data_IF_871684852250
#
_entry.id   IF_871684852250
#
_cell.length_a   1.000
_cell.length_b   1.000
_cell.length_c   1.000
_cell.angle_alpha   90.00
_cell.angle_beta   90.00
_cell.angle_gamma   90.00
#
_symmetry.space_group_name_H-M   'P 1'
#
loop_
_entity.id
_entity.type
_entity.pdbx_description
1 polymer ?
#
# COMPACT_ATOMS: atom_id res chain seq x y z
N UNK A 1 -5.53 15.92 -4.56
CA UNK A 1 -3.75 15.85 -4.84
C UNK A 1 -2.95 16.62 -4.31
N UNK A 2 -1.68 16.05 -3.43
CA UNK A 2 -1.11 16.76 -2.41
C UNK A 2 -0.40 17.70 -3.58
N UNK A 3 -0.60 19.25 -3.82
CA UNK A 3 0.29 20.47 -4.56
C UNK A 3 1.61 20.67 -4.25
N UNK A 4 2.23 20.15 -3.06
CA UNK A 4 2.91 20.71 -2.18
C UNK A 4 4.39 20.18 -2.38
N UNK A 5 5.85 20.54 -3.20
CA UNK A 5 6.52 19.95 -3.29
C UNK A 5 7.40 19.51 -1.68
N UNK A 6 7.67 18.49 -1.85
CA UNK A 6 8.36 17.88 -0.34
C UNK A 6 9.29 18.33 -0.51
N UNK A 7 9.99 18.94 1.03
CA UNK A 7 10.83 20.12 1.51
C UNK A 7 12.45 19.56 1.07
N UNK A 8 13.05 20.57 0.89
CA UNK A 8 14.23 19.95 0.37
C UNK A 8 15.19 19.01 1.38
N UNK A 9 15.08 20.08 2.22
CA UNK A 9 15.50 19.28 3.93
C UNK A 9 15.88 18.22 3.77
N UNK A 10 14.28 17.67 3.88
CA UNK A 10 13.63 15.75 4.02
C UNK A 10 14.03 15.11 2.85
N UNK A 11 14.10 15.73 1.72
CA UNK A 11 14.60 15.18 1.00
C UNK A 11 16.21 14.22 0.80
N UNK A 12 16.99 16.01 1.21
CA UNK A 12 18.57 15.82 1.72
C UNK A 12 19.01 14.84 2.45
N UNK A 13 18.14 14.46 4.11
CA UNK A 13 18.32 13.50 4.77
C UNK A 13 17.82 12.38 4.40
N UNK A 14 17.18 11.85 3.54
CA UNK A 14 16.56 10.74 2.98
C UNK A 14 17.60 10.33 2.20
N UNK A 15 18.54 11.30 1.27
CA UNK A 15 19.41 10.46 0.47
C UNK A 15 20.18 10.66 1.45
N UNK A 16 20.47 11.13 2.59
CA UNK A 16 22.26 10.24 3.03
C UNK A 16 21.90 9.32 3.72
N UNK A 17 20.35 8.86 4.16
CA UNK A 17 20.61 7.19 4.64
C UNK A 17 20.32 6.19 3.11
N UNK A 18 20.54 6.57 2.10
CA UNK A 18 20.35 5.81 0.82
C UNK A 18 19.05 5.48 0.27
N UNK A 19 17.87 6.74 0.71
CA UNK A 19 16.78 6.49 0.73
C UNK A 19 16.71 7.54 -0.82
N UNK A 20 15.45 7.31 -1.72
CA UNK A 20 15.32 7.69 -2.66
C UNK A 20 14.12 8.66 -2.62
N UNK A 21 13.72 9.91 -3.26
CA UNK A 21 12.30 10.48 -3.65
C UNK A 21 11.91 10.78 -4.88
N UNK A 22 11.04 10.67 -5.31
CA UNK A 22 10.39 10.50 -6.45
C UNK A 22 8.80 11.18 -6.82
N UNK A 23 8.66 11.91 -7.93
CA UNK A 23 7.56 12.41 -7.70
C UNK A 23 6.75 11.79 -9.13
N UNK A 24 6.10 10.96 -8.93
CA UNK A 24 5.44 10.06 -10.12
C UNK A 24 3.88 10.33 -10.27
N UNK A 25 3.33 9.82 -11.44
CA UNK A 25 2.14 9.57 -11.36
C UNK A 25 1.80 8.07 -11.87
N UNK A 26 0.96 7.43 -10.98
CA UNK A 26 0.59 5.79 -11.03
C UNK A 26 -0.61 5.89 -11.72
N UNK A 27 -0.22 4.80 -12.60
CA UNK A 27 -1.02 4.58 -13.41
C UNK A 27 -1.48 2.95 -14.51
N UNK A 28 -2.00 2.85 -14.89
CA UNK A 28 -2.54 1.24 -15.53
C UNK A 28 -0.96 0.64 -16.45
N UNK A 29 -0.48 1.57 -17.07
CA UNK A 29 0.45 1.71 -18.03
C UNK A 29 1.39 2.61 -17.81
N UNK A 30 3.06 2.40 -18.05
CA UNK A 30 3.83 3.28 -18.01
C UNK A 30 4.35 3.91 -19.38
N UNK A 31 4.26 5.25 -18.64
CA UNK A 31 4.33 6.38 -19.95
C UNK A 31 5.51 7.30 -19.55
N UNK A 32 6.62 7.14 -19.62
CA UNK A 32 7.78 7.95 -19.07
C UNK A 32 7.77 9.26 -19.49
N UNK A 33 7.17 9.95 -20.96
CA UNK A 33 7.10 11.18 -21.81
C UNK A 33 5.72 12.01 -20.53
N UNK A 34 5.05 11.22 -20.25
CA UNK A 34 3.93 11.85 -19.18
C UNK A 34 4.21 11.54 -17.83
N UNK A 35 5.31 11.02 -17.32
CA UNK A 35 5.75 10.96 -15.68
C UNK A 35 4.77 10.12 -15.53
N UNK A 36 4.08 8.67 -15.82
CA UNK A 36 3.35 8.22 -16.05
C UNK A 36 4.16 6.45 -15.47
N UNK A 37 3.41 5.86 -14.27
CA UNK A 37 4.38 4.49 -14.21
C UNK A 37 3.22 3.53 -13.50
N UNK A 38 3.27 2.71 -14.06
CA UNK A 38 2.66 0.88 -13.53
C UNK A 38 2.99 0.71 -12.04
N UNK A 39 2.86 0.42 -10.93
CA UNK A 39 3.35 -0.18 -9.76
C UNK A 39 4.02 -1.34 -10.67
N UNK A 40 4.20 -2.43 -11.00
CA UNK A 40 4.89 -3.51 -11.70
C UNK A 40 6.05 -2.67 -12.30
N UNK A 41 6.39 -2.15 -13.04
CA UNK A 41 7.35 -1.16 -13.48
C UNK A 41 8.24 -0.19 -12.90
N UNK A 42 7.30 -0.01 -11.55
CA UNK A 42 8.14 0.70 -10.47
C UNK A 42 9.47 -0.45 -9.94
N UNK A 43 8.53 -1.64 -9.55
CA UNK A 43 9.69 -2.73 -9.20
C UNK A 43 10.69 -2.89 -10.44
N UNK A 44 10.16 -2.89 -11.55
CA UNK A 44 11.65 -3.04 -12.62
C UNK A 44 12.65 -1.68 -12.48
N UNK A 45 12.54 -0.48 -12.47
CA UNK A 45 13.18 0.55 -12.78
C UNK A 45 13.97 0.18 -11.60
N UNK A 46 13.47 -0.28 -10.68
CA UNK A 46 14.76 -0.12 -8.86
C UNK A 46 15.14 -1.57 -8.94
N UNK A 47 14.85 -2.39 -9.43
CA UNK A 47 15.63 -4.12 -9.99
C UNK A 47 15.28 -4.43 -9.05
N UNK A 48 13.68 -4.21 -7.93
CA UNK A 48 13.87 -5.39 -6.88
C UNK A 48 12.38 -6.27 -7.56
N UNK A 49 12.42 -7.21 -6.81
CA UNK A 49 11.70 -8.67 -7.22
C UNK A 49 10.16 -8.21 -6.00
N UNK A 50 10.29 -7.84 -4.72
CA UNK A 50 9.19 -8.14 -3.94
C UNK A 50 9.23 -6.31 -3.21
N UNK A 51 8.26 -5.98 -2.69
CA UNK A 51 8.52 -4.65 -1.42
C UNK A 51 8.39 -5.57 -0.47
N UNK A 52 9.21 -5.20 0.33
CA UNK A 52 9.31 -5.54 2.01
C UNK A 52 8.13 -4.48 2.49
N UNK A 53 8.04 -4.04 2.68
CA UNK A 53 7.08 -2.84 3.40
C UNK A 53 6.53 -1.64 2.48
N UNK A 54 5.44 -1.60 2.01
CA UNK A 54 4.08 -0.55 1.30
C UNK A 54 3.53 -0.22 2.04
N UNK A 55 3.96 1.76 2.56
CA UNK A 55 2.94 2.59 3.30
C UNK A 55 2.30 3.25 1.91
N UNK A 56 0.41 3.02 2.29
CA UNK A 56 -0.52 3.55 1.51
C UNK A 56 -1.10 4.80 1.82
N UNK A 57 -1.44 6.16 1.52
CA UNK A 57 -2.16 7.46 1.90
C UNK A 57 -2.29 8.66 0.70
N UNK A 58 -3.55 8.31 0.48
CA UNK A 58 -3.68 8.44 -1.66
C UNK A 58 -5.08 9.59 -1.47
N UNK A 59 -5.80 9.63 -0.32
CA UNK A 59 -6.81 10.67 -0.30
C UNK A 59 -8.31 10.40 -0.85
N UNK A 60 -8.08 9.00 -1.00
CA UNK A 60 -9.62 8.17 -1.64
C UNK A 60 -9.08 7.27 -3.13
N UNK A 61 -8.35 7.77 -3.40
CA UNK A 61 -7.40 6.92 -4.59
C UNK A 61 -7.48 4.83 -4.21
N UNK A 62 -7.35 5.14 -3.08
CA UNK A 62 -7.12 3.47 -2.18
C UNK A 62 -8.34 2.45 -3.92
N UNK A 63 -9.51 2.76 -3.52
CA UNK A 63 -10.36 2.34 -4.63
C UNK A 63 -10.53 2.12 -5.78
N UNK A 64 -9.58 2.80 -6.59
CA UNK A 64 -8.96 2.52 -8.02
C UNK A 64 -7.87 2.31 -7.97
N UNK A 65 -6.80 2.08 -7.26
CA UNK A 65 -5.24 1.97 -7.14
C UNK A 65 -5.06 0.08 -6.82
N UNK A 66 -5.95 -0.41 -5.98
CA UNK A 66 -5.84 -1.65 -5.32
C UNK A 66 -5.66 -2.74 -6.18
N UNK A 67 -6.10 -3.17 -7.68
CA UNK A 67 -5.68 -4.30 -7.99
C UNK A 67 -5.06 -4.05 -8.67
N UNK A 68 -4.08 -2.89 -8.75
CA UNK A 68 -2.79 -2.74 -9.42
C UNK A 68 -1.68 -3.12 -8.04
N UNK A 69 -2.21 -2.41 -7.31
CA UNK A 69 -0.90 -2.59 -5.89
C UNK A 69 -0.76 -4.28 -5.48
N UNK A 70 -2.03 -4.76 -5.46
CA UNK A 70 -2.28 -6.18 -5.44
C UNK A 70 -1.49 -7.47 -6.69
N UNK A 71 -1.57 -6.56 -7.61
CA UNK A 71 -0.70 -7.58 -8.68
C UNK A 71 1.07 -7.79 -8.64
N UNK A 72 1.89 -6.92 -8.21
CA UNK A 72 2.91 -6.77 -7.32
C UNK A 72 3.38 -7.82 -5.98
N UNK A 73 4.44 -8.65 -5.87
CA UNK A 73 4.97 -8.87 -5.28
C UNK A 73 5.30 -8.13 -3.74
N UNK A 74 4.55 -8.25 -2.73
CA UNK A 74 4.57 -7.16 -1.53
C UNK A 74 4.68 -7.99 -0.10
N UNK A 75 5.19 -7.72 1.08
CA UNK A 75 5.30 -8.83 2.12
C UNK A 75 3.89 -7.92 3.26
N UNK A 76 4.53 -6.68 3.17
CA UNK A 76 3.20 -5.88 4.10
C UNK A 76 2.95 -4.32 3.84
N UNK A 77 1.70 -4.47 3.61
CA UNK A 77 1.17 -3.55 3.40
C UNK A 77 0.28 -2.46 4.66
N UNK A 78 0.79 -1.55 4.54
CA UNK A 78 0.49 -0.64 5.47
C UNK A 78 -0.54 0.73 4.91
N UNK A 79 -2.03 0.84 5.17
CA UNK A 79 -2.98 1.51 4.23
C UNK A 79 -3.67 2.26 5.07
N UNK A 80 -3.78 3.92 4.64
CA UNK A 80 -4.85 4.33 5.21
C UNK A 80 -6.25 4.35 4.46
N UNK A 81 -7.11 4.09 4.52
CA UNK A 81 -8.49 3.90 4.04
C UNK A 81 -9.06 5.22 4.13
N UNK A 82 -9.24 5.99 3.83
CA UNK A 82 -10.25 7.06 3.17
C UNK A 82 -11.27 7.50 2.97
N UNK A 83 -12.49 8.23 3.46
CA UNK A 83 -13.14 8.26 2.86
C UNK A 83 -14.81 7.53 2.32
N UNK A 84 -14.83 6.10 2.88
CA UNK A 84 -15.49 5.41 2.12
C UNK A 84 -17.03 5.34 3.14
N UNK A 85 -17.65 4.38 3.05
CA UNK A 85 -18.39 3.54 3.52
C UNK A 85 -18.13 2.17 4.01
N UNK A 86 -19.01 1.92 5.40
CA UNK A 86 -18.56 0.77 5.71
C UNK A 86 -18.20 -0.47 5.23
N UNK A 87 -19.34 -0.50 3.97
CA UNK A 87 -19.35 -1.19 2.45
C UNK A 87 -18.26 -0.92 1.95
N UNK A 88 -17.51 -0.20 1.52
CA UNK A 88 -16.20 0.37 0.39
C UNK A 88 -15.32 -0.72 1.21
N UNK A 89 -15.17 -0.01 2.53
CA UNK A 89 -13.98 0.11 3.32
C UNK A 89 -13.51 -1.97 3.40
N UNK A 90 -15.49 -2.38 3.90
CA UNK A 90 -15.02 -3.85 3.72
C UNK A 90 -14.53 -4.82 2.18
N UNK A 91 -14.91 -4.14 1.67
CA UNK A 91 -14.73 -4.58 0.27
C UNK A 91 -13.24 -4.42 0.10
N UNK A 92 -12.48 -3.63 -0.33
CA UNK A 92 -10.98 -3.48 -0.32
C UNK A 92 -10.66 -4.55 0.81
N UNK A 93 -10.61 -4.12 2.05
CA UNK A 93 -10.07 -5.20 3.15
C UNK A 93 -10.38 -7.03 2.81
N UNK A 94 -11.28 -7.47 2.17
CA UNK A 94 -11.91 -8.63 1.71
C UNK A 94 -11.03 -8.42 0.25
N UNK A 95 -10.72 -7.94 -0.49
CA UNK A 95 -9.81 -7.55 -1.62
C UNK A 95 -8.85 -8.14 -1.06
N UNK A 96 -7.55 -7.50 -0.22
CA UNK A 96 -6.28 -7.45 -0.08
C UNK A 96 -6.37 -9.41 1.00
N UNK A 97 -7.13 -9.77 1.31
CA UNK A 97 -7.76 -10.99 2.12
C UNK A 97 -7.49 -11.82 1.34
N UNK A 98 -8.14 -11.75 0.43
CA UNK A 98 -8.50 -12.79 -0.77
C UNK A 98 -7.09 -12.93 -1.46
N UNK A 99 -6.22 -12.08 -1.05
CA UNK A 99 -5.05 -11.99 -1.67
C UNK A 99 -3.92 -12.67 -0.82
N UNK A 100 -4.36 -13.68 -0.08
CA UNK A 100 -3.11 -14.16 1.09
C UNK A 100 -2.42 -13.44 2.21
N UNK A 101 -3.26 -11.94 1.95
CA UNK A 101 -2.60 -11.22 2.85
C UNK A 101 -3.41 -11.68 4.54
N UNK A 102 -3.21 -10.87 5.34
CA UNK A 102 -3.67 -11.28 6.91
C UNK A 102 -3.65 -10.27 7.36
N UNK A 103 -4.68 -9.67 8.05
CA UNK A 103 -4.31 -8.36 9.14
C UNK A 103 -4.25 -8.64 10.31
N UNK A 104 -2.81 -7.56 10.23
CA UNK A 104 -1.92 -7.59 11.38
C UNK A 104 -2.49 -6.71 12.47
N UNK A 105 -2.94 -6.02 12.02
CA UNK A 105 -3.21 -4.44 13.16
C UNK A 105 -4.23 -3.44 12.07
N UNK A 106 -5.21 -2.92 12.69
CA UNK A 106 -5.48 -2.02 12.52
C UNK A 106 -5.83 -0.59 13.81
N UNK A 107 -6.08 0.71 13.15
CA UNK A 107 -6.57 1.76 14.30
C UNK A 107 -7.92 2.47 13.83
N UNK A 108 -8.48 2.92 14.35
CA UNK A 108 -9.56 3.71 13.90
C UNK A 108 -8.52 5.54 13.96
N UNK A 109 -8.88 6.24 12.99
CA UNK A 109 -8.29 7.83 13.08
C UNK A 109 -9.25 8.15 14.39
N UNK A 110 -8.02 8.93 14.89
CA UNK A 110 -8.82 9.76 16.34
C UNK A 110 -8.97 10.98 15.88
N UNK A 111 -8.87 11.73 14.44
CA UNK A 111 -9.44 12.76 13.65
C UNK A 111 -11.01 12.52 13.07
N UNK A 112 -10.61 11.93 12.04
CA UNK A 112 -11.61 11.57 11.54
C UNK A 112 -12.62 9.99 11.35
N UNK A 113 -13.62 9.91 11.47
CA UNK A 113 -14.36 8.60 11.70
C UNK A 113 -14.66 7.44 11.09
N UNK A 114 -14.46 8.19 9.59
CA UNK A 114 -14.65 7.72 8.50
C UNK A 114 -13.15 7.16 7.42
N UNK A 115 -12.26 7.47 8.50
CA UNK A 115 -10.50 6.94 8.02
C UNK A 115 -10.23 6.00 9.40
N UNK A 116 -9.45 5.36 8.52
CA UNK A 116 -9.10 4.20 9.50
C UNK A 116 -7.54 3.33 8.81
N UNK A 117 -6.39 3.60 9.62
CA UNK A 117 -4.88 2.62 9.31
C UNK A 117 -5.02 0.90 9.63
N UNK A 118 -5.11 0.43 8.56
CA UNK A 118 -4.69 -0.79 8.01
C UNK A 118 -3.45 -1.44 8.39
N UNK A 119 -2.69 -2.49 8.33
CA UNK A 119 -1.74 -3.32 8.52
C UNK A 119 -2.07 -4.63 8.05
N UNK A 120 -1.49 -5.39 7.21
CA UNK A 120 -1.48 -6.71 6.75
C UNK A 120 -0.33 -6.90 5.73
N UNK A 121 -0.05 -8.16 6.58
CA UNK A 121 1.17 -9.10 6.06
C UNK A 121 0.66 -10.46 4.78
N UNK A 122 1.74 -10.52 3.59
CA UNK A 122 1.42 -11.81 3.42
C UNK A 122 1.55 -13.09 3.63
N UNK A 123 1.12 -14.19 3.08
CA UNK A 123 1.71 -15.63 3.97
C UNK A 123 2.84 -15.81 3.51
N UNK A 124 3.20 -15.25 2.59
CA UNK A 124 5.01 -15.67 1.90
C UNK A 124 5.99 -15.29 2.78
N UNK A 125 5.51 -14.49 3.68
CA UNK A 125 6.68 -13.47 4.38
C UNK A 125 6.01 -13.86 5.91
N UNK A 126 5.63 -14.61 6.50
CA UNK A 126 5.51 -14.96 7.69
C UNK A 126 6.92 -15.59 8.63
N UNK A 127 6.80 -16.36 7.50
CA UNK A 127 8.84 -17.01 8.64
C UNK A 127 9.58 -16.02 8.24
N UNK A 128 9.77 -14.85 7.62
CA UNK A 128 10.40 -13.91 7.44
C UNK A 128 10.99 -13.05 8.88
N UNK A 129 9.34 -12.51 9.08
CA UNK A 129 8.69 -12.22 10.02
C UNK A 129 8.42 -12.18 11.20
N UNK A 130 8.50 -13.72 11.55
CA UNK A 130 8.44 -14.36 12.58
C UNK A 130 6.96 -13.96 13.16
N UNK A 131 5.69 -14.24 11.98
CA UNK A 131 4.68 -13.83 12.07
C UNK A 131 4.22 -14.96 13.07
N UNK A 132 3.38 -14.85 13.91
CA UNK A 132 1.96 -16.07 15.23
C UNK A 132 0.66 -15.46 14.42
N UNK A 133 -0.07 -16.96 14.07
CA UNK A 133 -0.96 -17.00 13.34
C UNK A 133 -2.58 -16.93 14.18
N UNK A 134 -3.27 -15.74 15.16
CA UNK A 134 -4.12 -16.00 15.55
C UNK A 134 -5.06 -16.75 15.62
N UNK A 135 -5.52 -16.43 13.55
CA UNK A 135 -6.60 -16.55 12.95
C UNK A 135 -6.89 -15.99 11.64
N UNK A 136 -7.59 -16.29 10.32
CA UNK A 136 -7.83 -15.96 9.23
C UNK A 136 -9.32 -14.86 9.15
N UNK A 137 -9.31 -13.98 8.75
CA UNK A 137 -10.40 -13.19 8.98
C UNK A 137 -11.47 -12.54 7.82
N UNK A 138 -12.47 -12.19 6.89
CA UNK A 138 -12.60 -11.46 6.08
C UNK A 138 -12.63 -11.91 4.90
N UNK A 139 -12.10 -13.58 4.58
CA UNK A 139 -12.29 -14.65 3.31
C UNK A 139 -13.75 -15.22 3.96
N UNK A 140 -14.71 -15.52 3.29
CA UNK A 140 -15.84 -16.24 3.10
C UNK A 140 -15.16 -17.64 3.36
N UNK A 141 -16.30 -18.50 3.92
CA UNK A 141 -15.91 -20.08 3.65
C UNK A 141 -16.27 -20.44 2.39
N UNK A 142 -15.52 -20.90 0.92
CA UNK A 142 -16.02 -21.55 0.07
C UNK A 142 -16.65 -22.98 0.34
#
# INVERSE_FOLDING_TARGET
MDQHKQNQSIIDELHEVGGTFERVFISNATNTTANQYSFKDILKVYNDKEIDILKIDIEGGEFESMDQILSVPICQILIEIHGGTVEKTLNIIQQIAKKDFYLFAHEVNGHVLQVGEYSFIHKSCFNHFGVIVYGRYLVDDE
#
